data_IF_069705964143
#
_entry.id   IF_069705964143
#
_cell.length_a   1.000
_cell.length_b   1.000
_cell.length_c   1.000
_cell.angle_alpha   90.00
_cell.angle_beta   90.00
_cell.angle_gamma   90.00
#
_symmetry.space_group_name_H-M   'P 1'
#
loop_
_entity.id
_entity.type
_entity.pdbx_description
1 polymer ?
#
# COMPACT_ATOMS: atom_id res chain seq x y z
N UNK A 1 63.55 -3.87 -19.58
CA UNK A 1 62.93 -3.35 -18.36
C UNK A 1 61.73 -2.37 -18.77
N UNK A 2 61.27 -1.92 -19.96
CA UNK A 2 60.01 -1.67 -20.49
C UNK A 2 58.75 -2.51 -20.18
N UNK A 3 58.90 -3.87 -20.50
CA UNK A 3 57.72 -4.65 -20.44
C UNK A 3 57.33 -4.48 -18.81
N UNK A 4 57.93 -4.85 -18.04
CA UNK A 4 57.91 -4.68 -16.60
C UNK A 4 56.64 -3.82 -16.41
N UNK A 5 57.14 -2.36 -16.64
CA UNK A 5 56.17 -1.17 -16.87
C UNK A 5 55.01 -1.16 -17.18
N UNK A 6 55.35 -1.59 -18.38
CA UNK A 6 53.60 -1.35 -19.03
C UNK A 6 52.64 -2.80 -17.99
N UNK A 7 53.26 -3.61 -17.76
CA UNK A 7 52.31 -4.49 -17.11
C UNK A 7 51.60 -4.48 -15.82
N UNK A 8 52.59 -3.40 -15.46
CA UNK A 8 52.09 -2.80 -13.90
C UNK A 8 51.16 -1.69 -14.07
N UNK A 9 50.96 -1.10 -14.96
CA UNK A 9 50.28 -0.01 -15.28
C UNK A 9 49.04 -0.52 -15.58
N UNK A 10 48.68 -1.55 -16.20
CA UNK A 10 47.48 -2.31 -16.42
C UNK A 10 46.86 -3.48 -15.60
N UNK A 11 47.65 -4.22 -14.08
CA UNK A 11 47.64 -4.35 -13.13
C UNK A 11 47.01 -3.08 -12.62
N UNK A 12 47.91 -1.67 -12.21
CA UNK A 12 46.62 -1.16 -11.42
C UNK A 12 46.04 -0.48 -12.00
N UNK A 13 45.46 0.09 -13.31
CA UNK A 13 44.43 0.47 -13.69
C UNK A 13 43.18 -0.39 -13.53
N UNK A 14 43.49 -1.66 -13.34
CA UNK A 14 42.54 -3.05 -13.21
C UNK A 14 41.86 -3.15 -11.86
N UNK A 15 43.05 -2.68 -10.87
CA UNK A 15 42.52 -2.67 -9.45
C UNK A 15 42.12 -1.33 -8.94
N UNK A 16 41.77 -0.42 -9.67
CA UNK A 16 41.10 0.95 -9.74
C UNK A 16 40.07 0.66 -10.83
N UNK A 17 39.76 -0.20 -11.44
CA UNK A 17 38.78 -0.02 -12.11
C UNK A 17 37.69 -1.22 -11.23
N UNK A 18 38.19 -2.18 -10.50
CA UNK A 18 37.83 -3.01 -9.61
C UNK A 18 37.12 -2.66 -8.84
N UNK A 19 37.94 -1.68 -7.93
CA UNK A 19 37.52 -0.37 -6.84
C UNK A 19 36.28 0.38 -6.59
N UNK A 20 36.35 1.09 -8.23
CA UNK A 20 35.69 2.02 -8.06
C UNK A 20 34.06 1.06 -8.78
N UNK A 21 34.13 0.29 -9.24
CA UNK A 21 32.98 -0.95 -9.43
C UNK A 21 32.53 -1.10 -8.07
N UNK A 22 33.50 -1.36 -7.14
CA UNK A 22 32.94 -2.20 -5.62
C UNK A 22 32.61 -0.86 -4.87
N UNK A 23 32.52 0.28 -4.96
CA UNK A 23 32.44 1.37 -4.42
C UNK A 23 30.71 1.75 -4.95
N UNK A 24 30.16 1.55 -6.30
CA UNK A 24 29.45 1.73 -7.34
C UNK A 24 28.77 0.69 -6.57
N UNK A 25 29.06 -0.29 -6.63
CA UNK A 25 27.83 -1.47 -6.04
C UNK A 25 27.57 -1.15 -4.22
N UNK A 26 28.29 -0.43 -3.29
CA UNK A 26 28.15 -0.47 -2.40
C UNK A 26 26.80 0.75 -2.27
N UNK A 27 26.97 1.71 -3.32
CA UNK A 27 25.78 3.10 -2.87
C UNK A 27 24.51 2.82 -3.73
N UNK A 28 24.03 1.64 -3.52
CA UNK A 28 22.48 0.83 -3.75
C UNK A 28 22.19 0.10 -2.58
N UNK A 29 22.59 0.08 -1.49
CA UNK A 29 21.70 0.12 -0.29
C UNK A 29 20.78 0.78 0.08
N UNK A 30 19.58 1.02 -0.72
CA UNK A 30 18.76 1.34 -0.34
C UNK A 30 18.26 1.48 1.10
N UNK A 31 18.82 1.96 2.76
CA UNK A 31 18.22 1.93 3.95
C UNK A 31 16.57 1.91 3.89
N UNK A 32 15.77 0.57 3.67
CA UNK A 32 14.63 0.74 3.89
C UNK A 32 14.41 1.27 5.48
N UNK A 33 13.64 2.74 5.22
CA UNK A 33 13.60 3.24 6.44
C UNK A 33 11.46 2.33 6.55
N UNK A 34 11.19 2.25 7.80
CA UNK A 34 10.18 1.93 8.03
C UNK A 34 9.02 3.06 7.48
N UNK A 35 8.06 2.59 7.01
CA UNK A 35 6.66 3.23 7.01
C UNK A 35 5.94 4.00 8.48
N UNK A 36 6.46 3.16 9.23
CA UNK A 36 5.37 3.71 10.58
C UNK A 36 6.27 5.39 10.85
N UNK A 37 5.05 5.35 11.61
CA UNK A 37 4.80 7.13 11.87
C UNK A 37 5.43 8.48 10.80
N UNK A 38 5.45 7.83 9.09
CA UNK A 38 5.37 8.82 8.05
C UNK A 38 4.17 9.01 7.74
N UNK A 39 4.49 10.56 7.22
CA UNK A 39 3.19 11.06 6.58
C UNK A 39 2.45 10.31 5.48
N UNK A 40 1.35 10.28 5.88
CA UNK A 40 0.24 10.10 4.52
C UNK A 40 0.74 10.86 3.14
N UNK A 41 1.01 9.91 1.81
CA UNK A 41 1.43 10.47 1.42
C UNK A 41 0.19 11.20 -0.04
N UNK A 42 0.70 11.76 -0.38
CA UNK A 42 -0.74 13.02 -1.35
C UNK A 42 -0.93 12.46 -2.34
N UNK A 43 -2.25 12.50 -2.28
CA UNK A 43 -2.84 11.23 -3.27
C UNK A 43 -4.03 12.55 -3.89
N UNK A 44 -4.40 11.86 -5.26
CA UNK A 44 -5.63 12.61 -5.65
C UNK A 44 -6.02 11.26 -6.55
N UNK A 45 -6.88 10.70 -6.51
CA UNK A 45 -7.75 9.51 -6.83
C UNK A 45 -8.99 9.22 -7.15
N UNK A 46 -9.46 8.70 -8.00
CA UNK A 46 -10.78 8.32 -8.39
C UNK A 46 -11.39 7.40 -7.72
N UNK A 47 -12.27 7.28 -7.24
CA UNK A 47 -13.24 6.29 -6.48
C UNK A 47 -14.73 5.85 -7.10
N UNK A 48 -14.90 4.75 -6.54
CA UNK A 48 -16.65 3.79 -6.28
C UNK A 48 -17.28 4.22 -4.99
N UNK A 49 -17.68 4.76 -5.01
CA UNK A 49 -19.05 5.04 -3.40
C UNK A 49 -20.08 4.88 -2.93
N UNK A 50 -20.98 4.06 -2.82
CA UNK A 50 -22.55 4.24 -2.70
C UNK A 50 -23.31 4.38 -3.99
N UNK A 51 -22.70 3.78 -5.28
CA UNK A 51 -23.01 3.82 -6.39
C UNK A 51 -23.06 5.52 -7.43
N UNK A 52 -21.66 5.76 -6.80
CA UNK A 52 -21.37 7.32 -7.57
C UNK A 52 -20.00 7.23 -7.85
N UNK A 53 -19.64 7.77 -8.73
CA UNK A 53 -18.15 8.34 -8.82
C UNK A 53 -17.36 9.38 -8.16
N UNK A 54 -16.98 9.67 -7.15
CA UNK A 54 -16.05 10.91 -6.84
C UNK A 54 -14.28 10.81 -6.60
N UNK A 55 -13.75 11.73 -6.20
CA UNK A 55 -12.34 12.00 -6.07
C UNK A 55 -12.46 12.26 -4.81
N UNK A 56 -11.32 11.56 -4.24
CA UNK A 56 -10.44 11.22 -2.94
C UNK A 56 -9.07 11.69 -2.78
N UNK A 57 -8.99 12.26 -2.32
CA UNK A 57 -7.74 13.07 -1.40
C UNK A 57 -7.40 13.05 -0.30
N UNK A 58 -5.77 13.25 -0.01
CA UNK A 58 -5.30 13.24 1.22
C UNK A 58 -6.11 14.11 2.06
N UNK A 59 -6.53 15.04 1.76
CA UNK A 59 -7.12 16.27 2.55
C UNK A 59 -8.97 15.08 2.70
N UNK A 60 -9.36 14.51 2.21
CA UNK A 60 -10.34 13.90 2.49
C UNK A 60 -10.30 12.76 4.07
N UNK A 61 -9.13 12.61 4.13
CA UNK A 61 -8.29 11.57 5.35
C UNK A 61 -8.30 12.06 6.40
N UNK A 62 -7.92 13.06 6.20
CA UNK A 62 -6.79 13.94 7.71
C UNK A 62 -8.27 14.42 8.44
N UNK A 63 -7.95 14.66 9.65
CA UNK A 63 -8.81 14.85 10.80
C UNK A 63 -9.76 13.96 11.56
N UNK A 64 -9.63 12.40 10.95
CA UNK A 64 -10.02 11.07 10.97
C UNK A 64 -9.09 10.21 11.00
N UNK A 65 -9.46 9.40 12.09
CA UNK A 65 -8.76 7.65 11.72
C UNK A 65 -8.89 7.05 10.51
N UNK A 66 -8.17 6.62 9.78
CA UNK A 66 -8.75 6.09 8.37
C UNK A 66 -7.93 4.59 8.16
N UNK A 67 -8.40 3.49 7.47
CA UNK A 67 -7.71 2.30 7.30
C UNK A 67 -7.44 2.81 5.51
N UNK A 68 -6.29 1.98 4.93
CA UNK A 68 -6.21 1.74 3.96
C UNK A 68 -5.84 0.30 3.77
N UNK A 69 -6.75 0.06 2.82
CA UNK A 69 -6.94 -1.75 2.93
C UNK A 69 -6.15 -2.20 1.40
N UNK A 70 -5.28 -2.32 0.90
CA UNK A 70 -4.71 -2.53 -0.21
C UNK A 70 -5.26 -4.21 -0.74
N UNK A 71 -5.43 -4.75 -1.76
CA UNK A 71 -6.08 -5.65 -2.09
C UNK A 71 -5.56 -5.89 -3.77
N UNK A 72 -4.76 -7.21 -4.58
CA UNK A 72 -4.79 -7.30 -5.71
C UNK A 72 -5.24 -6.85 -6.61
N UNK A 73 -6.24 -7.42 -6.99
CA UNK A 73 -7.37 -7.23 -8.00
C UNK A 73 -8.98 -7.38 -7.67
N UNK A 74 -10.26 -6.61 -8.65
CA UNK A 74 -11.49 -6.96 -8.43
C UNK A 74 -11.40 -8.49 -9.03
N UNK A 75 -12.59 -8.76 -8.92
CA UNK A 75 -13.26 -10.31 -9.73
C UNK A 75 -12.04 -11.36 -9.36
N UNK A 76 -11.53 -11.50 -8.08
CA UNK A 76 -10.73 -12.26 -7.86
C UNK A 76 -11.37 -13.82 -6.87
N UNK A 77 -10.67 -14.04 -6.00
CA UNK A 77 -11.28 -15.53 -5.15
C UNK A 77 -11.42 -15.07 -3.73
N UNK A 78 -9.95 -14.46 -2.87
CA UNK A 78 -9.23 -14.47 -1.83
C UNK A 78 -10.14 -12.78 -1.26
N UNK A 79 -10.02 -12.16 -2.32
CA UNK A 79 -10.51 -10.36 -2.55
C UNK A 79 -12.01 -10.44 -2.07
N UNK A 80 -13.01 -10.91 -2.27
CA UNK A 80 -14.00 -10.51 -2.12
C UNK A 80 -14.31 -11.15 -0.57
N UNK A 81 -13.96 -11.98 0.01
CA UNK A 81 -14.17 -12.70 1.34
C UNK A 81 -13.29 -11.66 2.74
N UNK A 82 -12.24 -11.27 1.96
CA UNK A 82 -11.59 -9.79 2.80
C UNK A 82 -12.40 -8.60 2.86
N UNK A 83 -12.85 -8.30 1.66
CA UNK A 83 -13.57 -7.05 1.62
C UNK A 83 -14.97 -7.05 2.54
N UNK A 84 -15.56 -7.55 2.27
CA UNK A 84 -16.93 -8.48 3.26
C UNK A 84 -16.82 -8.71 4.51
N UNK A 85 -15.37 -9.43 5.05
CA UNK A 85 -15.37 -9.36 6.43
C UNK A 85 -15.33 -7.84 6.91
N UNK A 86 -14.17 -7.07 6.08
CA UNK A 86 -14.29 -5.53 6.80
C UNK A 86 -15.70 -4.94 6.49
N UNK A 87 -16.58 -5.27 5.55
CA UNK A 87 -17.53 -4.48 5.25
C UNK A 87 -18.68 -4.89 6.46
N UNK A 88 -19.10 -5.92 6.86
CA UNK A 88 -19.38 -6.36 8.50
C UNK A 88 -18.84 -6.03 9.32
N UNK A 89 -17.86 -5.04 9.60
CA UNK A 89 -17.25 -4.46 10.95
C UNK A 89 -17.33 -3.19 10.55
N UNK A 90 -17.64 -2.59 9.26
CA UNK A 90 -17.50 -1.39 9.10
C UNK A 90 -18.54 0.06 9.91
N UNK A 91 -19.61 -0.76 10.25
CA UNK A 91 -20.52 0.18 11.24
C UNK A 91 -19.99 0.25 12.66
N UNK A 92 -19.26 -0.68 13.04
CA UNK A 92 -18.22 -0.90 14.35
C UNK A 92 -17.52 0.58 14.35
N UNK A 93 -16.33 0.31 12.78
CA UNK A 93 -14.91 0.75 12.56
C UNK A 93 -15.56 2.68 12.66
N UNK A 94 -17.11 2.84 11.75
CA UNK A 94 -17.35 4.47 11.71
C UNK A 94 -18.09 4.97 13.06
N UNK A 95 -18.66 3.85 13.82
CA UNK A 95 -18.86 4.35 15.18
C UNK A 95 -17.61 4.56 16.28
N UNK A 96 -16.19 4.09 15.83
CA UNK A 96 -15.13 4.50 16.47
C UNK A 96 -14.69 5.51 15.76
N UNK A 97 -14.73 6.61 14.82
CA UNK A 97 -14.54 7.23 14.12
C UNK A 97 -13.43 7.00 12.84
N UNK A 98 -13.51 5.97 12.56
CA UNK A 98 -12.47 5.14 11.69
C UNK A 98 -13.12 5.21 10.00
N UNK A 99 -12.66 5.31 9.15
CA UNK A 99 -12.96 5.44 7.80
C UNK A 99 -12.19 4.52 6.50
N UNK A 100 -12.81 3.31 5.89
CA UNK A 100 -12.18 2.45 5.54
C UNK A 100 -11.88 2.88 3.98
N UNK A 101 -10.64 2.75 3.25
CA UNK A 101 -10.38 2.98 2.01
C UNK A 101 -9.62 1.50 1.59
N UNK A 102 -10.74 1.10 0.53
CA UNK A 102 -10.35 -0.25 -0.22
C UNK A 102 -9.24 0.37 -1.01
N UNK A 103 -8.24 -0.38 -1.23
CA UNK A 103 -7.49 0.11 -2.72
C UNK A 103 -6.73 -1.09 -3.45
N UNK A 104 -7.47 -0.77 -4.97
CA UNK A 104 -6.45 -1.82 -6.02
C UNK A 104 -6.08 -1.21 -7.28
N UNK A 105 -5.24 -1.75 -8.02
CA UNK A 105 -4.72 -1.01 -9.12
C UNK A 105 -5.62 -1.33 -10.17
N UNK A 106 -6.82 -1.36 -10.14
CA UNK A 106 -7.99 -1.76 -10.75
C UNK A 106 -8.37 -0.02 -11.05
N UNK A 107 -9.58 0.14 -12.39
CA UNK A 107 -10.08 1.50 -12.17
C UNK A 107 -11.63 1.78 -11.57
N UNK A 108 -12.31 3.06 -10.98
CA UNK A 108 -13.45 3.10 -10.83
C UNK A 108 -14.71 2.14 -11.45
N UNK A 109 -14.41 2.31 -12.45
CA UNK A 109 -15.19 1.70 -13.52
C UNK A 109 -15.26 0.22 -13.47
N UNK A 110 -13.90 -0.39 -12.80
CA UNK A 110 -13.73 -1.74 -12.31
C UNK A 110 -14.76 -2.19 -11.38
N UNK A 111 -14.12 -1.31 -10.25
CA UNK A 111 -14.87 -1.28 -8.78
C UNK A 111 -16.51 -1.29 -8.84
N UNK A 112 -16.87 -0.22 -10.00
CA UNK A 112 -18.68 -0.05 -9.96
C UNK A 112 -19.13 -1.82 -10.70
N UNK A 113 -18.57 -1.77 -12.15
CA UNK A 113 -18.71 -3.24 -12.35
C UNK A 113 -18.81 -4.69 -11.04
N UNK A 114 -17.70 -4.54 -10.79
CA UNK A 114 -17.68 -5.65 -9.86
C UNK A 114 -18.35 -5.51 -8.45
N UNK A 115 -19.13 -4.56 -7.84
CA UNK A 115 -19.92 -4.19 -6.94
C UNK A 115 -21.28 -4.92 -7.43
N UNK A 116 -21.60 -3.83 -8.66
CA UNK A 116 -23.15 -4.21 -9.29
C UNK A 116 -23.38 -5.89 -9.69
N UNK A 117 -22.23 -6.67 -10.39
CA UNK A 117 -22.05 -7.77 -10.42
C UNK A 117 -22.39 -9.29 -9.19
N UNK A 118 -21.37 -8.59 -8.34
CA UNK A 118 -21.44 -9.42 -7.13
C UNK A 118 -22.18 -9.01 -5.86
N UNK A 119 -22.92 -10.14 -5.66
CA UNK A 119 -23.96 -9.89 -4.62
C UNK A 119 -23.37 -9.36 -2.82
N UNK A 120 -21.89 -10.26 -2.81
CA UNK A 120 -21.30 -9.92 -2.03
C UNK A 120 -20.71 -8.92 -1.85
N UNK A 121 -20.18 -8.25 -2.62
CA UNK A 121 -19.18 -7.10 -2.72
C UNK A 121 -20.33 -6.11 -2.60
N UNK A 122 -21.44 -5.92 -2.99
CA UNK A 122 -22.63 -4.93 -3.17
C UNK A 122 -22.81 -4.66 -1.65
N UNK A 123 -22.39 -5.36 -0.28
CA UNK A 123 -22.28 -4.94 0.53
C UNK A 123 -21.55 -3.76 1.38
N UNK A 124 -20.68 -3.93 0.16
CA UNK A 124 -19.43 -2.86 0.79
C UNK A 124 -19.81 -1.43 0.54
N UNK A 125 -19.81 -0.73 1.48
CA UNK A 125 -20.73 0.78 1.77
C UNK A 125 -19.41 1.32 2.30
N UNK A 126 -18.19 1.29 1.73
CA UNK A 126 -16.69 2.07 2.28
C UNK A 126 -16.25 2.22 0.49
N UNK A 127 -15.70 3.89 0.90
CA UNK A 127 -15.01 4.11 -0.45
C UNK A 127 -14.11 3.11 -0.98
N UNK A 128 -14.25 2.58 -2.40
CA UNK A 128 -13.13 2.05 -3.56
C UNK A 128 -12.30 3.03 -3.98
N UNK A 129 -11.05 2.76 -3.49
CA UNK A 129 -10.19 3.46 -4.19
C UNK A 129 -9.30 2.64 -5.83
N UNK A 130 -9.58 3.76 -6.90
CA UNK A 130 -8.70 3.51 -8.26
C UNK A 130 -7.09 3.67 -7.81
N UNK A 131 -6.55 3.17 -7.64
CA UNK A 131 -4.86 3.21 -8.33
C UNK A 131 -4.22 2.15 -9.79
N UNK A 132 -4.96 2.62 -10.57
CA UNK A 132 -4.69 2.55 -11.54
C UNK A 132 -3.16 2.56 -12.50
N UNK A 133 -2.10 3.82 -11.71
CA UNK A 133 -1.17 4.06 -12.07
C UNK A 133 -0.30 3.41 -11.38
N UNK A 134 -0.62 2.59 -10.37
CA UNK A 134 0.34 1.82 -9.32
C UNK A 134 1.02 3.11 -8.14
N UNK A 135 0.46 4.15 -8.37
CA UNK A 135 1.38 5.70 -7.39
C UNK A 135 1.21 5.53 -6.11
N UNK A 136 -0.24 4.96 -5.95
CA UNK A 136 -0.18 4.92 -3.90
C UNK A 136 -0.24 3.24 -3.89
N UNK A 137 -0.12 2.61 -4.38
CA UNK A 137 0.30 1.10 -3.84
C UNK A 137 2.34 1.38 -3.93
N UNK A 138 2.54 2.19 -4.44
CA UNK A 138 4.32 2.12 -4.29
C UNK A 138 4.19 3.66 -3.37
N UNK A 139 3.42 4.00 -3.35
CA UNK A 139 4.01 4.81 -2.02
C UNK A 139 3.74 4.45 -0.64
N UNK A 140 2.82 3.44 -0.80
CA UNK A 140 2.69 2.76 0.60
C UNK A 140 3.33 1.36 0.66
N UNK A 141 4.44 0.85 -0.81
CA UNK A 141 5.35 -0.11 -0.71
C UNK A 141 4.89 -1.09 -0.79
N UNK A 142 3.57 -1.43 -1.32
CA UNK A 142 3.01 -2.74 -1.50
C UNK A 142 3.04 -2.98 -2.78
N UNK A 143 3.45 -2.42 -3.81
CA UNK A 143 2.92 -2.50 -5.78
C UNK A 143 3.98 -4.02 -5.81
N UNK A 144 3.33 -4.86 -6.25
CA UNK A 144 4.50 -5.77 -7.23
C UNK A 144 4.45 -5.86 -8.96
N UNK A 145 5.64 -5.07 -8.84
CA UNK A 145 6.01 -4.18 -10.42
C UNK A 145 5.58 -5.05 -11.50
N UNK A 146 6.10 -6.12 -11.16
CA UNK A 146 5.74 -7.25 -12.54
C UNK A 146 4.39 -7.55 -12.61
N UNK A 147 3.75 -7.41 -11.95
CA UNK A 147 2.50 -8.03 -11.58
C UNK A 147 1.16 -6.70 -11.83
N UNK A 148 1.77 -6.07 -11.78
CA UNK A 148 1.01 -4.52 -11.89
C UNK A 148 -0.21 -4.62 -10.45
N UNK A 149 -0.22 -5.25 -9.50
CA UNK A 149 -0.72 -5.54 -8.41
C UNK A 149 -0.42 -5.08 -7.40
N UNK A 150 -0.99 -4.75 -6.64
CA UNK A 150 -0.77 -4.33 -4.93
C UNK A 150 -0.89 -5.89 -4.37
N UNK A 151 0.48 -6.33 -3.22
CA UNK A 151 0.02 -7.25 -1.94
C UNK A 151 -1.03 -6.83 -1.34
N UNK A 152 -1.43 -7.57 -0.37
CA UNK A 152 -2.26 -7.03 0.69
C UNK A 152 -1.65 -6.22 2.23
N UNK A 153 -2.26 -5.42 1.50
CA UNK A 153 -1.52 -4.10 2.90
C UNK A 153 -2.61 -3.29 3.43
N UNK A 154 -2.11 -3.34 5.02
CA UNK A 154 -3.38 -2.85 5.63
C UNK A 154 -2.67 -1.82 6.37
N UNK A 155 -3.14 -0.75 6.47
CA UNK A 155 -2.58 0.91 7.11
C UNK A 155 -3.56 1.34 7.51
N UNK A 156 -2.87 1.37 9.02
CA UNK A 156 -3.90 3.04 9.42
C UNK A 156 -3.39 3.63 9.55
N UNK A 157 -4.07 4.88 9.80
CA UNK A 157 -3.83 6.14 9.66
C UNK A 157 -4.43 7.35 11.34
N UNK A 158 -3.28 7.84 11.59
CA UNK A 158 -3.80 8.67 12.70
C UNK A 158 -4.41 10.01 12.47
N UNK A 159 -5.33 11.37 12.80
CA UNK A 159 -5.84 11.73 12.31
C UNK A 159 -5.13 13.33 12.06
N UNK A 160 -3.70 13.34 12.25
CA UNK A 160 -2.61 13.81 11.70
C UNK A 160 -2.34 13.28 10.17
N UNK A 161 -2.67 12.37 10.06
CA UNK A 161 -1.99 11.76 8.69
C UNK A 161 -0.60 11.39 9.18
N UNK A 162 -0.93 10.32 10.14
CA UNK A 162 0.15 9.38 10.20
C UNK A 162 0.63 8.32 10.68
N UNK A 163 1.15 7.15 9.91
CA UNK A 163 1.04 5.91 9.95
C UNK A 163 1.22 4.95 10.85
N UNK A 164 -0.07 4.70 11.46
CA UNK A 164 0.48 3.92 12.77
C UNK A 164 0.58 2.53 13.05
N UNK A 165 -0.14 1.73 11.65
CA UNK A 165 -0.19 0.55 11.79
C UNK A 165 0.29 -0.41 10.38
N UNK A 166 0.94 -0.63 9.64
CA UNK A 166 0.97 -1.20 9.05
C UNK A 166 2.07 -2.95 8.87
N UNK A 167 0.73 -3.22 8.47
CA UNK A 167 0.37 -5.04 8.03
C UNK A 167 0.44 -5.37 6.32
N UNK A 168 1.55 -6.03 6.14
CA UNK A 168 1.70 -6.47 4.36
C UNK A 168 1.84 -8.42 4.99
N UNK A 169 1.00 -8.53 3.39
CA UNK A 169 0.71 -10.52 3.56
C UNK A 169 1.27 -10.35 2.19
N UNK A 170 1.27 -12.14 1.69
CA UNK A 170 1.44 -12.62 0.81
C UNK A 170 0.18 -12.57 0.08
N UNK A 171 -0.09 -12.62 -0.98
CA UNK A 171 -0.88 -12.76 -2.35
C UNK A 171 -2.42 -13.79 -1.77
N UNK A 172 -1.43 -14.80 -1.21
CA UNK A 172 -1.96 -16.40 -1.21
C UNK A 172 -2.37 -16.25 0.24
N UNK A 173 -2.24 -15.20 1.46
CA UNK A 173 -2.48 -15.32 2.71
C UNK A 173 -3.72 -14.52 2.79
N UNK A 174 -5.03 -14.43 2.77
CA UNK A 174 -5.95 -13.81 3.90
C UNK A 174 -5.68 -13.41 4.90
N UNK A 175 -6.27 -11.93 5.20
CA UNK A 175 -6.69 -11.03 6.55
C UNK A 175 -7.50 -11.25 7.30
N UNK A 176 -7.48 -10.70 8.83
CA UNK A 176 -8.66 -10.94 9.97
C UNK A 176 -9.36 -9.93 9.56
N UNK A 177 -10.70 -9.58 10.00
CA UNK A 177 -11.09 -8.14 9.99
C UNK A 177 -11.55 -8.00 12.00
N UNK A 178 -11.34 -9.10 12.40
CA UNK A 178 -11.37 -8.64 13.96
C UNK A 178 -10.12 -8.85 14.65
N UNK A 179 -8.71 -9.00 14.05
CA UNK A 179 -7.80 -8.29 14.42
C UNK A 179 -7.42 -7.03 14.19
N UNK A 180 -7.90 -6.44 12.70
CA UNK A 180 -7.84 -5.45 12.34
C UNK A 180 -8.47 -3.80 13.29
N UNK A 181 -9.57 -4.99 13.75
CA UNK A 181 -10.10 -3.87 14.70
C UNK A 181 -9.56 -3.76 16.10
N UNK A 182 -9.35 -4.90 16.55
CA UNK A 182 -8.14 -4.68 17.48
C UNK A 182 -6.87 -3.92 17.60
N UNK A 183 -6.31 -3.72 16.30
CA UNK A 183 -5.56 -2.75 16.08
C UNK A 183 -5.69 -1.44 16.20
N UNK A 184 -6.80 -1.31 15.58
CA UNK A 184 -7.45 0.05 15.75
C UNK A 184 -7.68 0.57 17.09
N UNK A 185 -8.38 -0.24 17.75
CA UNK A 185 -8.53 0.33 19.28
C UNK A 185 -7.14 0.40 19.85
N UNK A 186 -6.14 -0.85 19.45
CA UNK A 186 -4.90 -0.35 20.06
C UNK A 186 -4.33 1.07 19.71
N UNK A 187 -4.05 1.45 18.58
CA UNK A 187 -3.69 2.41 18.06
C UNK A 187 -4.13 3.66 18.34
N UNK A 188 -5.89 3.45 18.77
CA UNK A 188 -6.53 4.49 19.20
C UNK A 188 -6.32 5.23 20.91
N UNK A 189 -6.79 3.85 21.50
CA UNK A 189 -5.97 3.96 23.05
C UNK A 189 -4.20 4.05 23.11
N UNK A 190 -3.51 4.36 22.63
CA UNK A 190 -2.58 4.89 22.32
C UNK A 190 -1.91 6.44 22.40
N UNK A 191 -2.67 6.45 21.41
CA UNK A 191 -3.25 8.06 21.08
C UNK A 191 -3.60 9.45 21.92
N UNK A 192 -4.71 8.73 22.62
CA UNK A 192 -5.66 9.36 23.86
C UNK A 192 -3.87 9.66 25.43
#
# INVERSE_FOLDING_TARGET
>A
MWKKFLQYKSNHDTILSKKERATKKVEKVKIMTTIINSQLPEFNVQAFHNGEFKTVTTQDVLGKWAIFFFYPADFTFVCPTELVDVAEKYEQLQAMGVEVYSVSTDSHFVHKAWHDASESIRKIKYPMLADPTGALSRAFGVMIEEAGMAYRGTFVVDPEGKIKVAEIHDNNIGRNADELLRKVEAAQFVAT
#
